data_IF_653945828233
#
_entry.id   IF_653945828233
#
_cell.length_a   1.000
_cell.length_b   1.000
_cell.length_c   1.000
_cell.angle_alpha   90.00
_cell.angle_beta   90.00
_cell.angle_gamma   90.00
#
_symmetry.space_group_name_H-M   'P 1'
#
loop_
_entity.id
_entity.type
_entity.pdbx_description
1 polymer ?
#
# COMPACT_ATOMS: atom_id res chain seq x y z
N UNK A 1 12.65 -7.49 11.32
CA UNK A 1 12.47 -6.19 10.49
C UNK A 1 13.52 -6.63 9.68
N UNK A 2 13.29 -6.15 8.20
CA UNK A 2 13.91 -5.70 7.42
C UNK A 2 15.17 -5.02 7.50
N UNK A 3 16.04 -5.50 7.45
CA UNK A 3 17.51 -4.20 6.64
C UNK A 3 18.30 -4.79 5.84
N UNK A 4 19.28 -3.77 5.86
CA UNK A 4 20.10 -3.61 4.60
C UNK A 4 20.98 -5.21 4.76
N UNK A 5 21.56 -4.98 6.10
CA UNK A 5 22.10 -6.27 6.34
C UNK A 5 21.50 -7.62 5.82
N UNK A 6 20.54 -7.99 6.07
CA UNK A 6 19.57 -9.09 6.01
C UNK A 6 19.06 -9.02 4.28
N UNK A 7 18.79 -8.05 3.95
CA UNK A 7 18.96 -8.05 2.60
C UNK A 7 20.02 -8.72 1.60
N UNK A 8 21.44 -7.78 1.73
CA UNK A 8 22.93 -7.66 1.46
C UNK A 8 22.76 -9.90 1.51
N UNK A 9 22.87 -10.54 3.23
CA UNK A 9 22.68 -11.69 3.35
C UNK A 9 21.33 -12.70 2.39
N UNK A 10 20.15 -11.97 2.15
CA UNK A 10 19.08 -12.82 1.01
C UNK A 10 19.60 -12.45 -0.40
N UNK A 11 20.48 -11.45 -0.48
CA UNK A 11 21.04 -11.55 -2.05
C UNK A 11 22.20 -12.82 -2.50
N UNK A 12 23.25 -12.67 -1.31
CA UNK A 12 24.03 -13.67 -1.27
C UNK A 12 23.47 -15.32 -1.24
N UNK A 13 22.70 -15.49 -0.57
CA UNK A 13 22.39 -16.81 -0.30
C UNK A 13 21.74 -17.34 -1.93
N UNK A 14 20.81 -16.39 -2.53
CA UNK A 14 19.91 -15.99 -3.69
C UNK A 14 20.64 -16.43 -4.77
N UNK A 15 22.15 -15.52 -5.16
CA UNK A 15 22.81 -15.82 -5.69
C UNK A 15 23.49 -17.56 -6.26
N UNK A 16 24.14 -17.67 -4.94
CA UNK A 16 24.25 -18.86 -5.18
C UNK A 16 23.70 -19.70 -5.53
N UNK A 17 22.06 -19.87 -4.81
CA UNK A 17 20.89 -20.75 -5.71
C UNK A 17 20.73 -19.96 -6.93
N UNK A 18 20.87 -19.57 -7.08
CA UNK A 18 20.95 -18.89 -9.03
C UNK A 18 22.10 -19.73 -9.68
N UNK A 19 23.08 -19.88 -9.49
CA UNK A 19 24.50 -20.59 -9.81
C UNK A 19 24.27 -22.17 -9.78
N UNK A 20 23.54 -22.91 -8.80
CA UNK A 20 23.05 -24.21 -8.14
C UNK A 20 22.22 -24.52 -8.92
N UNK A 21 21.25 -23.54 -10.38
CA UNK A 21 20.35 -23.93 -11.28
C UNK A 21 18.95 -23.95 -9.82
N UNK A 22 19.19 -23.78 -9.12
CA UNK A 22 17.89 -24.23 -7.79
C UNK A 22 16.97 -22.67 -8.25
N UNK A 23 17.18 -21.73 -8.53
CA UNK A 23 16.49 -20.39 -8.36
C UNK A 23 17.02 -19.85 -9.84
N UNK A 24 15.65 -19.31 -10.00
CA UNK A 24 15.67 -18.29 -10.89
C UNK A 24 16.74 -16.89 -10.95
N UNK A 25 16.79 -16.21 -12.33
CA UNK A 25 17.92 -15.28 -12.18
C UNK A 25 17.01 -13.78 -12.12
N UNK A 26 15.71 -14.03 -12.44
CA UNK A 26 14.69 -12.77 -11.98
C UNK A 26 14.18 -12.74 -10.76
N UNK A 27 14.26 -13.87 -9.47
CA UNK A 27 14.33 -13.43 -8.16
C UNK A 27 15.53 -12.93 -8.09
N UNK A 28 16.97 -13.06 -8.09
CA UNK A 28 17.99 -12.55 -7.87
C UNK A 28 18.06 -10.78 -8.08
N UNK A 29 17.31 -10.41 -9.18
CA UNK A 29 17.41 -9.19 -10.20
C UNK A 29 16.46 -8.64 -9.40
N UNK A 30 15.09 -9.45 -8.95
CA UNK A 30 14.26 -8.45 -7.37
C UNK A 30 14.92 -7.98 -6.47
N UNK A 31 15.71 -8.71 -6.12
CA UNK A 31 16.64 -8.60 -4.49
C UNK A 31 17.54 -7.28 -5.02
N UNK A 32 18.26 -7.51 -6.27
CA UNK A 32 19.34 -6.61 -6.46
C UNK A 32 18.49 -5.12 -6.86
N UNK A 33 17.11 -5.35 -7.46
CA UNK A 33 16.70 -3.58 -7.26
C UNK A 33 16.45 -3.40 -6.36
N UNK A 34 15.54 -3.87 -5.75
CA UNK A 34 15.03 -3.70 -4.13
C UNK A 34 16.22 -3.51 -3.82
N UNK A 35 17.29 -3.95 -2.93
CA UNK A 35 18.12 -3.31 -2.52
C UNK A 35 18.92 -1.67 -2.96
N UNK A 36 18.79 -1.45 -4.32
CA UNK A 36 19.56 -0.31 -4.76
C UNK A 36 18.37 0.73 -4.42
N UNK A 37 16.99 0.28 -4.72
CA UNK A 37 15.86 1.55 -4.38
C UNK A 37 15.84 1.68 -2.79
N UNK A 38 16.52 0.50 -1.87
CA UNK A 38 16.35 0.57 -0.51
C UNK A 38 17.43 1.72 0.17
N UNK A 39 18.31 1.10 -0.87
CA UNK A 39 19.92 1.83 -0.45
C UNK A 39 19.99 3.37 0.37
N UNK A 40 19.30 4.27 -0.48
CA UNK A 40 18.83 5.41 -0.04
C UNK A 40 17.60 5.91 0.56
N UNK A 41 16.91 4.43 0.78
CA UNK A 41 15.66 5.04 1.48
C UNK A 41 15.79 5.55 2.67
N UNK A 42 15.08 6.55 3.16
CA UNK A 42 14.79 7.26 4.51
C UNK A 42 14.16 5.92 5.47
N UNK A 43 14.44 6.83 6.92
CA UNK A 43 13.77 5.55 7.69
C UNK A 43 12.12 5.44 7.96
N UNK A 44 11.86 6.45 7.20
CA UNK A 44 10.21 6.61 6.84
C UNK A 44 10.09 5.22 6.11
N UNK A 45 10.36 4.97 5.05
CA UNK A 45 10.84 4.36 3.92
C UNK A 45 11.16 3.06 4.21
N UNK A 46 11.87 2.77 4.99
CA UNK A 46 12.36 1.64 5.82
C UNK A 46 11.33 1.18 6.74
N UNK A 47 10.53 2.06 7.19
CA UNK A 47 9.51 1.64 8.57
C UNK A 47 7.88 1.08 7.49
N UNK A 48 7.62 2.03 6.35
CA UNK A 48 6.54 1.40 5.53
C UNK A 48 7.11 0.02 5.04
N UNK A 49 8.26 -0.14 4.32
CA UNK A 49 8.51 -1.54 3.80
C UNK A 49 8.38 -2.74 4.94
N UNK A 50 8.62 -2.29 6.00
CA UNK A 50 8.77 -3.57 7.34
C UNK A 50 7.01 -3.57 8.03
N UNK A 51 6.80 -2.28 7.77
CA UNK A 51 5.15 -2.36 8.07
C UNK A 51 4.22 -3.45 6.83
N UNK A 52 4.70 -3.16 5.73
CA UNK A 52 3.80 -3.99 4.59
C UNK A 52 4.28 -5.61 5.16
N UNK A 53 5.43 -5.99 4.92
CA UNK A 53 6.31 -7.26 5.41
C UNK A 53 5.64 -8.27 6.56
N UNK A 54 5.79 -7.36 7.63
CA UNK A 54 4.91 -7.98 8.82
C UNK A 54 3.47 -8.16 8.86
N UNK A 55 2.92 -7.09 8.48
CA UNK A 55 1.87 -7.37 8.52
C UNK A 55 0.41 -7.89 7.13
N UNK A 56 1.20 -7.87 6.11
CA UNK A 56 0.38 -8.03 4.86
C UNK A 56 0.62 -9.70 4.45
N UNK A 57 -0.40 -10.14 4.62
CA UNK A 57 -0.32 -11.79 4.13
C UNK A 57 0.40 -11.93 2.64
N UNK A 58 1.67 -13.03 3.15
CA UNK A 58 2.31 -13.23 1.43
C UNK A 58 1.03 -13.92 0.34
N UNK A 59 1.65 -13.79 -0.79
CA UNK A 59 1.61 -14.20 -1.81
C UNK A 59 0.69 -15.46 -1.47
N UNK A 60 -0.40 -15.92 -2.02
CA UNK A 60 -1.16 -17.62 -1.43
C UNK A 60 -1.87 -17.51 -0.56
N UNK A 61 -1.35 -16.83 0.30
CA UNK A 61 -2.95 -16.75 1.41
C UNK A 61 -3.96 -16.27 0.93
N UNK A 62 -5.07 -16.78 1.84
CA UNK A 62 -6.48 -16.81 2.09
C UNK A 62 -7.02 -14.51 1.39
N UNK A 63 -7.51 -14.49 0.38
CA UNK A 63 -8.13 -12.88 -0.45
C UNK A 63 -8.46 -12.57 1.14
N UNK A 64 -9.42 -13.14 1.55
CA UNK A 64 -10.50 -12.37 2.85
C UNK A 64 -9.67 -11.96 3.54
N UNK A 65 -8.66 -12.34 4.44
CA UNK A 65 -7.25 -12.02 5.02
C UNK A 65 -6.45 -11.24 4.61
N UNK A 66 -5.89 -10.98 3.46
CA UNK A 66 -5.07 -10.00 2.68
C UNK A 66 -6.01 -8.89 2.40
N UNK A 67 -7.42 -8.99 1.91
CA UNK A 67 -8.78 -7.46 2.64
C UNK A 67 -8.69 -6.95 3.44
N UNK A 68 -8.44 -7.79 4.58
CA UNK A 68 -8.96 -7.14 5.72
C UNK A 68 -7.54 -6.40 6.23
N UNK A 69 -6.48 -7.18 6.22
CA UNK A 69 -5.44 -6.87 6.55
C UNK A 69 -4.95 -5.56 5.88
N UNK A 70 -4.79 -5.51 4.67
CA UNK A 70 -4.65 -4.34 4.02
C UNK A 70 -5.37 -3.52 4.13
N UNK A 71 -6.53 -3.39 4.00
CA UNK A 71 -7.83 -2.06 4.47
C UNK A 71 -7.14 -1.47 5.48
N UNK A 72 -6.81 -2.35 6.84
CA UNK A 72 -6.06 -1.69 8.15
C UNK A 72 -5.11 -0.76 7.78
N UNK A 73 -4.43 -1.48 6.94
CA UNK A 73 -2.59 -0.65 6.95
C UNK A 73 -3.00 0.67 5.80
N UNK A 74 -4.19 0.73 4.76
CA UNK A 74 -4.27 1.76 4.16
C UNK A 74 -4.95 3.09 4.84
N UNK A 75 -6.14 1.94 5.84
CA UNK A 75 -7.02 3.14 6.63
C UNK A 75 -6.11 4.00 7.89
N UNK A 76 -4.79 3.33 8.06
CA UNK A 76 -3.74 4.39 9.14
C UNK A 76 -2.97 5.21 8.48
N UNK A 77 -2.90 4.82 6.81
CA UNK A 77 -2.00 6.09 6.28
C UNK A 77 -2.96 7.13 5.52
N UNK A 78 -4.46 6.81 5.54
CA UNK A 78 -5.43 7.81 5.43
C UNK A 78 -5.52 8.86 6.32
N UNK A 79 -5.77 8.16 7.54
CA UNK A 79 -4.97 9.20 8.60
C UNK A 79 -4.31 9.83 9.07
N UNK A 80 -3.16 8.91 8.84
CA UNK A 80 -2.05 9.90 8.78
C UNK A 80 -1.66 10.82 8.04
N UNK A 81 -2.13 10.88 6.69
CA UNK A 81 -2.47 11.61 5.45
C UNK A 81 -3.39 12.68 5.79
N UNK A 82 -4.60 12.73 6.75
CA UNK A 82 -5.59 13.55 6.76
C UNK A 82 -4.84 14.52 8.29
N UNK A 83 -4.44 14.06 9.00
CA UNK A 83 -3.20 14.34 10.14
C UNK A 83 -2.39 15.49 9.91
N UNK A 84 -1.31 15.18 8.45
CA UNK A 84 -0.48 15.95 7.80
C UNK A 84 -1.28 17.26 6.98
N UNK A 85 -2.24 16.88 6.92
CA UNK A 85 -2.74 18.25 6.16
C UNK A 85 -3.51 19.48 7.22
N UNK A 86 -4.59 19.11 8.21
CA UNK A 86 -4.96 19.93 8.92
C UNK A 86 -4.07 20.75 10.14
N UNK A 87 -4.69 21.74 9.76
CA UNK A 87 -3.85 22.89 10.64
C UNK A 87 -4.34 22.61 12.57
N UNK A 88 -5.41 21.95 12.62
CA UNK A 88 -5.88 21.39 14.42
C UNK A 88 -5.97 19.88 13.78
N UNK A 89 -5.46 19.24 13.54
CA UNK A 89 -5.18 17.72 13.71
C UNK A 89 -5.89 16.89 15.16
N UNK A 90 -5.72 17.61 16.33
CA UNK A 90 -6.24 17.13 17.45
C UNK A 90 -7.80 17.04 17.50
N UNK A 91 -8.05 18.13 16.74
CA UNK A 91 -9.89 18.32 16.52
C UNK A 91 -10.06 16.91 16.23
N UNK A 92 -9.64 16.47 15.01
CA UNK A 92 -10.54 15.57 13.95
C UNK A 92 -10.44 14.00 14.91
N UNK A 93 -9.00 14.09 15.69
CA UNK A 93 -8.94 13.07 16.17
C UNK A 93 -9.56 12.74 17.69
N UNK A 94 -10.51 13.50 17.97
CA UNK A 94 -11.54 13.52 19.23
C UNK A 94 -13.13 13.15 18.56
N UNK A 95 -13.06 12.69 17.18
CA UNK A 95 -14.31 12.34 16.87
C UNK A 95 -14.30 10.43 16.27
N UNK A 96 -15.12 9.81 15.94
CA UNK A 96 -15.41 8.68 15.68
C UNK A 96 -15.73 8.99 14.06
N UNK A 97 -14.85 9.33 13.45
CA UNK A 97 -15.23 9.32 11.90
C UNK A 97 -15.31 7.47 11.39
N UNK A 98 -16.12 7.52 10.41
CA UNK A 98 -16.66 6.01 9.53
C UNK A 98 -15.33 6.01 8.60
N UNK A 99 -14.88 5.23 8.15
CA UNK A 99 -13.34 4.93 7.11
C UNK A 99 -13.76 5.75 5.86
N UNK A 100 -15.22 5.21 5.28
CA UNK A 100 -15.48 5.94 4.20
C UNK A 100 -15.97 7.45 4.15
N UNK A 101 -16.17 7.78 5.12
CA UNK A 101 -15.89 9.51 5.25
C UNK A 101 -14.35 9.99 5.45
N UNK A 102 -13.35 9.28 6.06
CA UNK A 102 -11.83 9.85 6.19
C UNK A 102 -11.37 9.54 4.43
N UNK A 103 -11.90 8.66 3.77
CA UNK A 103 -11.52 8.29 1.84
C UNK A 103 -11.88 9.85 1.42
N UNK A 104 -13.21 10.45 1.97
CA UNK A 104 -14.06 11.26 0.92
C UNK A 104 -12.61 12.83 1.38
N UNK A 105 -13.02 12.76 2.54
CA UNK A 105 -11.74 13.94 3.53
C UNK A 105 -10.56 14.19 2.66
N UNK A 106 -9.92 12.74 2.58
CA UNK A 106 -8.62 12.68 2.10
C UNK A 106 -8.60 13.31 0.70
N UNK A 107 -9.47 12.47 -0.04
CA UNK A 107 -9.96 12.83 -1.47
C UNK A 107 -10.20 14.50 -1.98
N UNK A 108 -10.90 14.88 -0.55
CA UNK A 108 -10.74 16.33 -0.80
C UNK A 108 -9.82 17.23 -0.96
N UNK A 109 -9.06 16.59 0.09
CA UNK A 109 -7.39 17.50 0.33
C UNK A 109 -6.56 17.52 -1.23
N UNK A 110 -6.77 16.51 -2.12
CA UNK A 110 -6.37 16.65 -3.54
C UNK A 110 -6.39 17.43 -4.44
N UNK A 111 -6.11 17.44 -5.41
CA UNK A 111 -6.75 18.02 -6.78
C UNK A 111 -7.16 17.00 -7.77
N UNK A 112 -8.56 17.27 -8.09
CA UNK A 112 -9.29 16.81 -9.28
C UNK A 112 -8.53 15.86 -10.32
N UNK A 113 -7.09 15.91 -10.28
CA UNK A 113 -6.48 14.96 -11.27
C UNK A 113 -6.61 14.02 -11.15
N UNK A 114 -6.41 12.96 -13.27
CA UNK A 114 -6.50 11.71 -13.23
C UNK A 114 -5.97 10.81 -12.11
N UNK A 115 -4.92 11.22 -12.03
CA UNK A 115 -3.89 10.00 -10.75
C UNK A 115 -4.42 10.06 -9.36
N UNK A 116 -4.37 11.19 -8.59
CA UNK A 116 -5.55 11.22 -7.41
C UNK A 116 -6.34 10.44 -7.43
N UNK A 117 -7.50 10.94 -8.60
CA UNK A 117 -8.79 10.45 -8.47
C UNK A 117 -9.22 8.89 -8.77
N UNK A 118 -8.03 8.28 -10.17
CA UNK A 118 -7.89 6.62 -10.00
C UNK A 118 -7.34 6.39 -8.68
N UNK A 119 -6.64 6.68 -8.00
CA UNK A 119 -5.98 6.43 -6.70
C UNK A 119 -6.80 6.23 -5.44
N UNK A 120 -8.01 7.16 -5.71
CA UNK A 120 -9.13 7.50 -4.67
C UNK A 120 -10.27 6.32 -4.68
N UNK A 121 -10.47 5.99 -5.98
CA UNK A 121 -11.41 5.27 -6.99
C UNK A 121 -11.02 3.99 -6.05
N UNK A 122 -9.39 3.53 -6.26
CA UNK A 122 -8.95 2.11 -5.61
C UNK A 122 -9.08 1.85 -4.27
N UNK A 123 -8.95 3.05 -3.35
CA UNK A 123 -8.85 3.14 -1.97
C UNK A 123 -10.74 2.61 -1.31
N UNK A 124 -11.29 3.70 -2.47
CA UNK A 124 -12.75 3.39 -2.23
C UNK A 124 -13.35 1.76 -2.53
N UNK A 125 -12.85 0.88 -3.55
CA UNK A 125 -13.15 0.00 -4.33
C UNK A 125 -12.34 -1.21 -3.00
N UNK A 126 -11.59 -1.07 -2.77
CA UNK A 126 -11.10 -1.61 -1.32
C UNK A 126 -12.40 -1.24 -0.23
N UNK A 127 -12.63 -0.49 0.31
CA UNK A 127 -13.14 -0.07 1.61
C UNK A 127 -14.73 -0.93 1.11
N UNK A 128 -15.03 -1.32 -0.13
CA UNK A 128 -16.11 -2.09 -0.71
C UNK A 128 -16.17 -3.13 -0.69
N UNK A 129 -15.21 -3.75 -1.01
CA UNK A 129 -14.68 -5.10 -0.69
C UNK A 129 -15.08 -5.68 0.58
N UNK A 130 -14.05 -4.69 1.57
CA UNK A 130 -14.35 -5.38 3.03
C UNK A 130 -15.44 -5.15 3.74
N UNK A 131 -16.29 -3.73 2.89
CA UNK A 131 -17.64 -3.29 3.83
C UNK A 131 -18.67 -4.85 3.04
N UNK A 132 -18.55 -5.54 2.08
CA UNK A 132 -19.22 -6.71 1.63
C UNK A 132 -18.73 -8.06 2.14
N UNK A 133 -17.78 -8.13 2.86
CA UNK A 133 -16.91 -9.34 3.42
C UNK A 133 -17.18 -8.98 5.23
N UNK A 134 -17.42 -8.24 5.57
CA UNK A 134 -17.42 -7.61 7.01
C UNK A 134 -18.92 -7.80 7.12
N UNK A 135 -20.36 -7.64 6.32
CA UNK A 135 -21.67 -7.75 6.41
C UNK A 135 -22.37 -8.96 5.89
N UNK A 136 -21.44 -9.68 5.04
CA UNK A 136 -22.40 -10.96 4.68
C UNK A 136 -21.45 -12.40 4.49
N UNK A 137 -22.22 -12.96 5.26
CA UNK A 137 -21.29 -14.34 5.28
C UNK A 137 -20.54 -14.94 4.13
N UNK A 138 -21.59 -15.00 2.94
CA UNK A 138 -21.32 -15.63 1.65
C UNK A 138 -21.78 -14.21 0.65
N UNK A 139 -20.85 -13.45 0.38
CA UNK A 139 -21.17 -11.92 -0.19
C UNK A 139 -21.00 -13.08 -1.91
N UNK A 140 -21.94 -12.40 -2.51
CA UNK A 140 -22.61 -13.21 -4.28
C UNK A 140 -21.04 -12.74 -4.79
N UNK A 141 -20.61 -13.04 -5.60
CA UNK A 141 -19.40 -12.20 -6.77
C UNK A 141 -18.30 -11.85 -5.89
N UNK A 142 -17.89 -11.87 -4.97
CA UNK A 142 -17.05 -11.46 -3.97
C UNK A 142 -15.16 -11.65 -4.75
N UNK A 143 -15.35 -12.74 -4.99
CA UNK A 143 -13.92 -13.42 -6.04
C UNK A 143 -13.99 -12.72 -6.90
N UNK A 144 -14.80 -12.76 -8.52
CA UNK A 144 -14.87 -12.07 -9.11
C UNK A 144 -14.72 -10.07 -8.99
N UNK A 145 -15.03 -9.93 -7.79
CA UNK A 145 -14.37 -8.29 -7.72
C UNK A 145 -13.40 -8.08 -6.87
N UNK A 146 -12.84 -8.84 -6.28
CA UNK A 146 -11.39 -9.16 -6.11
C UNK A 146 -10.59 -9.26 -6.97
N UNK A 147 -11.11 -10.26 -8.22
CA UNK A 147 -10.15 -10.27 -9.23
C UNK A 147 -10.42 -9.03 -10.22
N UNK A 148 -11.48 -7.99 -10.59
CA UNK A 148 -11.68 -6.75 -11.12
C UNK A 148 -10.12 -5.83 -10.33
N UNK A 149 -10.53 -5.98 -8.91
CA UNK A 149 -9.75 -4.72 -8.54
C UNK A 149 -8.42 -5.27 -8.57
N UNK A 150 -7.85 -5.89 -8.41
CA UNK A 150 -6.19 -7.04 -8.48
C UNK A 150 -6.16 -6.28 -10.00
N UNK A 151 -6.60 -6.50 -11.21
CA UNK A 151 -6.75 -6.61 -12.12
C UNK A 151 -6.37 -4.89 -12.72
N UNK A 152 -7.46 -4.64 -12.23
CA UNK A 152 -7.35 -3.13 -12.98
C UNK A 152 -5.81 -2.42 -12.16
N UNK A 153 -5.40 -2.24 -10.56
CA UNK A 153 -4.46 -2.09 -9.89
C UNK A 153 -2.69 -2.91 -11.08
N UNK A 154 -3.08 -3.90 -11.11
CA UNK A 154 -2.24 -4.49 -11.76
C UNK A 154 -1.69 -4.05 -13.04
N UNK A 155 -2.72 -4.00 -14.08
CA UNK A 155 -2.69 -3.41 -15.57
C UNK A 155 -1.92 -1.97 -15.77
N UNK A 156 -2.86 -0.62 -14.68
CA UNK A 156 -2.44 0.64 -14.32
C UNK A 156 -0.76 0.89 -14.38
N UNK A 157 -0.65 -0.14 -13.06
CA UNK A 157 0.62 -0.34 -12.43
C UNK A 157 1.66 -1.04 -13.12
N UNK A 158 1.14 -1.65 -14.36
CA UNK A 158 2.27 -2.39 -14.77
C UNK A 158 3.10 -3.51 -13.87
N UNK A 159 2.29 -4.25 -12.99
CA UNK A 159 2.93 -5.00 -11.95
C UNK A 159 3.05 -6.81 -13.12
N UNK A 160 3.98 -7.51 -12.48
CA UNK A 160 4.37 -8.36 -12.72
C UNK A 160 3.70 -9.25 -12.36
N UNK A 161 2.92 -9.22 -10.83
CA UNK A 161 2.19 -10.23 -9.80
C UNK A 161 0.58 -9.51 -10.05
N UNK A 162 -0.29 -10.35 -10.23
CA UNK A 162 -1.54 -10.30 -10.14
C UNK A 162 -2.46 -10.97 -9.19
N UNK A 163 -1.99 -10.10 -7.67
CA UNK A 163 -2.38 -10.76 -6.40
C UNK A 163 -3.03 -9.68 -5.75
N UNK A 164 -3.51 -10.19 -4.85
CA UNK A 164 -4.42 -9.23 -3.76
C UNK A 164 -3.38 -8.51 -3.16
N UNK A 165 -1.84 -9.57 -2.59
CA UNK A 165 -0.91 -9.17 -2.02
C UNK A 165 -0.26 -7.96 -2.86
N UNK A 166 -0.12 -8.13 -3.85
CA UNK A 166 0.44 -6.91 -4.65
C UNK A 166 0.16 -5.79 -4.97
N UNK A 167 -0.97 -5.82 -5.26
CA UNK A 167 -2.10 -5.26 -5.57
C UNK A 167 -2.24 -4.11 -4.31
N UNK A 168 -2.76 -4.63 -3.29
CA UNK A 168 -2.62 -4.30 -1.72
C UNK A 168 -1.21 -3.20 -1.41
N UNK A 169 -0.37 -3.71 -2.00
CA UNK A 169 1.37 -3.21 -1.69
C UNK A 169 1.51 -2.26 -2.23
N UNK A 170 1.20 -2.53 -3.34
CA UNK A 170 1.37 -1.31 -4.47
C UNK A 170 0.05 0.05 -4.21
N UNK A 171 -1.37 -0.22 -3.77
CA UNK A 171 -1.82 1.02 -3.49
C UNK A 171 -1.52 1.48 -2.43
N UNK A 172 -0.77 0.61 -1.36
CA UNK A 172 0.16 1.45 -0.02
C UNK A 172 1.21 1.92 -0.37
N UNK A 173 1.43 1.68 -1.07
CA UNK A 173 2.90 2.33 -1.85
C UNK A 173 2.63 3.61 -2.05
N UNK A 174 1.53 3.92 -3.07
CA UNK A 174 0.71 5.22 -3.30
C UNK A 174 0.87 6.21 -2.49
N UNK A 175 -0.29 5.54 -1.18
CA UNK A 175 -0.88 6.46 -0.15
C UNK A 175 -0.06 6.64 0.49
N UNK A 176 1.03 6.44 0.81
CA UNK A 176 2.36 6.42 1.46
C UNK A 176 3.15 7.54 1.02
N UNK A 177 3.29 7.60 -0.51
CA UNK A 177 3.68 8.71 -1.14
C UNK A 177 2.87 10.25 -1.14
N UNK A 178 1.21 10.16 -1.07
CA UNK A 178 1.19 11.19 -0.75
C UNK A 178 1.12 11.71 0.70
N UNK A 179 1.55 10.61 1.37
CA UNK A 179 2.13 11.23 3.21
C UNK A 179 3.28 11.88 2.83
N UNK A 180 3.91 11.16 1.95
CA UNK A 180 5.48 12.06 2.03
C UNK A 180 5.57 13.29 1.62
N UNK A 181 4.68 13.68 0.43
CA UNK A 181 4.24 14.81 -0.09
C UNK A 181 3.78 15.53 0.61
N UNK A 182 2.78 15.38 1.65
CA UNK A 182 2.04 16.32 2.27
C UNK A 182 3.26 17.03 3.38
N UNK A 183 4.60 16.24 3.62
CA UNK A 183 5.30 15.91 4.96
C UNK A 183 6.49 16.78 4.20
N UNK A 184 6.81 16.83 3.19
CA UNK A 184 8.16 16.98 2.70
C UNK A 184 8.18 18.33 1.52
N UNK A 185 6.84 18.59 0.58
CA UNK A 185 6.68 19.25 0.06
C UNK A 185 5.78 20.74 0.27
N UNK A 186 6.43 21.96 0.54
CA UNK A 186 6.14 23.02 1.04
C UNK A 186 4.71 24.09 -0.02
N UNK A 187 4.94 23.27 -0.79
CA UNK A 187 3.72 23.66 -1.81
C UNK A 187 2.15 22.67 -2.09
N UNK A 188 2.73 21.23 -1.64
CA UNK A 188 1.74 20.49 -0.73
C UNK A 188 1.69 20.42 1.00
N UNK A 189 1.79 21.11 1.55
CA UNK A 189 1.49 21.97 3.06
C UNK A 189 0.46 22.43 2.73
N UNK A 190 -1.11 21.93 3.14
CA UNK A 190 -2.31 22.99 2.91
C UNK A 190 -2.09 24.18 3.32
N UNK A 191 -1.14 24.83 3.81
CA UNK A 191 -1.43 26.25 4.57
C UNK A 191 -0.13 26.73 4.48
N UNK A 192 0.05 27.56 3.81
CA UNK A 192 1.12 28.70 3.82
C UNK A 192 0.18 29.60 4.47
N UNK A 193 0.47 29.97 5.73
CA UNK A 193 0.03 31.16 6.82
C UNK A 193 1.09 32.26 6.47
#
# INVERSE_FOLDING_TARGET
MLTLELLEQNIAECRAAVEAGTEKSEVLQFFLNLHKDLANASESDWQAYNEIAENLPNEGADNVLVVLKGQLLIERLVHKFIHSRLPNPKAFKSQSFRFSQCIQIAEAMCLPNEEPAWLWQQVKELNTIRGQLAHELQPKNIDTRIHNFVTTIANTCNLSSHTPTSAVAHLYGMVKGLCDLSTDDPDFKAFKI
#
